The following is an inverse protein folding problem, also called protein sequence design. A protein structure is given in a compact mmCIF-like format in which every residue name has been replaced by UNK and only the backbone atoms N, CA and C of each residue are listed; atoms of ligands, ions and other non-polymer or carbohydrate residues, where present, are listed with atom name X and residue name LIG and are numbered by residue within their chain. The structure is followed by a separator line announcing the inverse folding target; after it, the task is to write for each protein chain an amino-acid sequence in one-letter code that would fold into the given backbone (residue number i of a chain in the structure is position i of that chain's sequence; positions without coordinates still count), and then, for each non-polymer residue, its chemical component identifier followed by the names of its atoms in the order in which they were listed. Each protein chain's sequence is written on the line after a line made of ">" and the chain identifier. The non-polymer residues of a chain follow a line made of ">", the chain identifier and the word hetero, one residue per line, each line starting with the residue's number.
data_IF_969734388044
#
_entry.id   IF_969734388044
#
_cell.length_a   1.000
_cell.length_b   1.000
_cell.length_c   1.000
_cell.angle_alpha   90.00
_cell.angle_beta   90.00
_cell.angle_gamma   90.00
#
_symmetry.space_group_name_H-M   'P 1'
#
loop_
_entity.id
_entity.type
_entity.pdbx_description
1 polymer ?
#
# COMPACT_ATOMS: atom_id res chain seq x y z
N UNK A 1 -2.35 -1.68 -25.46
CA UNK A 1 -2.07 -3.04 -24.83
C UNK A 1 -2.89 -2.68 -23.41
N UNK A 2 -3.32 -3.64 -23.02
CA UNK A 2 -4.09 -3.67 -21.71
C UNK A 2 -3.80 -4.16 -20.83
N UNK A 3 -2.90 -3.09 -19.61
CA UNK A 3 -2.32 -4.05 -18.35
C UNK A 3 -3.20 -4.30 -17.49
N UNK A 4 -2.61 -5.17 -16.86
CA UNK A 4 -3.30 -5.22 -15.07
C UNK A 4 -1.95 -4.81 -14.27
N UNK A 5 -2.65 -3.58 -13.43
CA UNK A 5 -2.10 -2.90 -12.58
C UNK A 5 -2.43 -2.50 -11.05
N UNK A 6 -1.45 -3.42 -10.08
CA UNK A 6 -2.35 -3.15 -8.60
C UNK A 6 -1.97 -1.63 -8.29
N UNK A 7 -2.64 -1.37 -7.36
CA UNK A 7 -2.16 -0.54 -6.51
C UNK A 7 -2.41 -0.61 -5.17
N UNK A 8 -1.69 -0.22 -4.39
CA UNK A 8 -1.56 -0.27 -2.87
C UNK A 8 -2.03 0.86 -2.02
N UNK A 9 -2.83 1.28 -1.21
CA UNK A 9 -2.41 2.58 -0.12
C UNK A 9 -2.54 1.99 1.25
N UNK A 10 -1.96 2.86 2.02
CA UNK A 10 -2.34 2.73 3.65
C UNK A 10 -3.33 3.43 3.95
N UNK A 11 -4.07 2.86 5.06
CA UNK A 11 -5.33 3.52 5.33
C UNK A 11 -4.83 3.37 7.10
N UNK A 12 -6.29 4.20 8.01
CA UNK A 12 -6.05 4.08 9.36
C UNK A 12 -7.56 4.67 9.81
N UNK A 13 -7.90 4.21 10.50
CA UNK A 13 -9.36 3.71 11.05
C UNK A 13 -10.12 3.47 9.84
N UNK A 14 -10.09 2.81 8.74
CA UNK A 14 -10.57 2.89 7.33
C UNK A 14 -10.49 3.81 6.55
N UNK A 15 -9.74 5.17 6.96
CA UNK A 15 -9.52 6.46 6.27
C UNK A 15 -8.20 6.37 5.24
N UNK A 16 -8.03 7.11 3.80
CA UNK A 16 -6.70 6.97 3.59
C UNK A 16 -5.83 7.77 4.33
N UNK A 17 -4.60 6.79 4.78
CA UNK A 17 -3.38 8.17 5.31
C UNK A 17 -2.09 8.51 4.52
N UNK A 18 -2.46 7.83 2.91
CA UNK A 18 -1.29 7.75 2.07
C UNK A 18 -1.90 7.87 0.34
N UNK A 19 -0.96 8.30 -0.26
CA UNK A 19 -1.66 8.05 -2.08
C UNK A 19 -1.36 6.48 -2.79
N UNK A 20 -2.26 6.59 -3.44
CA UNK A 20 -2.25 5.36 -3.88
C UNK A 20 -0.30 4.70 -4.31
N UNK A 21 0.28 3.94 -4.07
CA UNK A 21 1.28 3.63 -4.89
C UNK A 21 1.22 2.04 -5.76
N UNK A 22 1.28 1.66 -6.91
CA UNK A 22 1.84 1.02 -7.73
C UNK A 22 2.77 -0.34 -7.04
N UNK A 23 3.44 -0.07 -5.93
CA UNK A 23 3.93 -1.19 -5.38
C UNK A 23 3.79 -0.80 -3.97
N UNK A 24 3.67 -2.30 -3.63
CA UNK A 24 3.73 -2.94 -2.11
C UNK A 24 4.22 -1.77 -1.18
N UNK A 25 5.84 -2.53 -1.18
CA UNK A 25 6.40 -2.20 -0.12
C UNK A 25 7.04 -0.71 -0.50
N UNK A 26 6.77 -0.14 -1.54
CA UNK A 26 6.55 1.95 -1.27
C UNK A 26 5.18 1.75 -0.11
N UNK A 27 4.48 1.75 -0.48
CA UNK A 27 2.78 1.59 1.00
C UNK A 27 3.60 1.11 1.86
N UNK A 28 4.44 0.70 1.96
CA UNK A 28 4.37 -0.68 3.50
C UNK A 28 5.64 1.30 3.91
N UNK A 29 6.60 1.50 3.10
CA UNK A 29 7.29 2.35 3.68
C UNK A 29 6.47 4.04 3.96
N UNK A 30 5.58 3.98 3.46
CA UNK A 30 4.66 5.41 3.83
C UNK A 30 4.38 4.84 4.83
N UNK A 31 3.19 3.51 5.16
CA UNK A 31 3.00 3.49 6.46
C UNK A 31 4.21 3.34 7.99
N UNK A 32 5.63 2.65 7.43
CA UNK A 32 6.72 3.09 8.58
C UNK A 32 6.35 4.45 8.88
N UNK A 33 6.86 5.27 7.65
CA UNK A 33 7.20 6.76 7.85
C UNK A 33 5.79 7.60 8.55
N UNK A 34 4.57 6.98 8.22
CA UNK A 34 3.25 7.36 9.12
C UNK A 34 3.21 6.64 10.90
N UNK A 35 3.86 5.62 11.24
CA UNK A 35 4.10 5.13 12.26
C UNK A 35 3.19 4.14 12.05
N UNK A 36 2.38 3.31 11.11
CA UNK A 36 1.10 2.27 10.87
C UNK A 36 1.36 1.50 10.97
N UNK A 37 2.68 1.25 10.43
CA UNK A 37 3.52 -0.38 10.33
C UNK A 37 4.66 -0.24 10.64
N UNK A 38 5.28 -1.72 10.85
CA UNK A 38 6.73 -1.73 10.80
C UNK A 38 7.03 -3.45 10.49
N UNK A 39 8.46 -3.92 10.16
CA UNK A 39 8.70 -5.13 10.68
C UNK A 39 8.93 -5.50 11.85
N UNK A 40 9.14 -6.63 11.95
CA UNK A 40 9.53 -7.32 13.50
C UNK A 40 11.09 -8.21 13.03
N UNK A 41 11.53 -8.04 14.26
CA UNK A 41 12.84 -8.50 14.22
C UNK A 41 13.46 -9.78 13.36
N UNK A 42 12.52 -10.32 12.47
CA UNK A 42 12.60 -11.31 11.78
C UNK A 42 12.23 -11.02 9.86
N UNK A 43 11.98 -9.81 9.96
CA UNK A 43 11.48 -8.89 9.00
C UNK A 43 10.13 -9.76 8.37
N UNK A 44 9.32 -9.91 9.07
CA UNK A 44 7.91 -9.99 8.89
C UNK A 44 7.01 -8.55 9.00
N UNK A 45 6.02 -7.94 8.34
CA UNK A 45 5.09 -7.04 7.80
C UNK A 45 4.08 -7.28 9.49
N UNK A 46 3.95 -6.31 10.17
CA UNK A 46 2.78 -5.84 10.52
C UNK A 46 2.19 -4.52 10.99
N UNK A 47 0.85 -4.34 10.55
CA UNK A 47 0.31 -3.34 11.41
C UNK A 47 0.17 -2.76 12.84
N UNK A 48 0.63 -1.71 13.43
CA UNK A 48 0.61 -1.31 14.81
C UNK A 48 -0.98 -0.70 14.72
N UNK A 49 -1.11 -0.07 14.15
CA UNK A 49 -3.00 0.49 14.40
C UNK A 49 -4.31 -0.38 13.74
N UNK A 50 -5.21 0.11 14.26
CA UNK A 50 -6.28 -0.35 13.26
C UNK A 50 -6.21 0.39 11.82
N UNK A 51 -5.08 0.26 11.14
CA UNK A 51 -4.36 0.56 9.76
C UNK A 51 -4.47 -0.73 9.00
N UNK A 52 -4.61 -0.48 8.05
CA UNK A 52 -4.77 -1.70 6.69
C UNK A 52 -4.28 -0.92 5.33
N UNK A 53 -3.92 -1.72 4.73
CA UNK A 53 -3.62 -1.88 3.33
C UNK A 53 -4.49 -2.10 2.50
N UNK A 54 -5.34 -0.93 1.83
CA UNK A 54 -6.48 -1.06 0.79
C UNK A 54 -5.25 -1.57 -0.90
N UNK A 55 -5.66 -2.41 -1.16
CA UNK A 55 -5.42 -2.98 -2.63
C UNK A 55 -6.65 -3.15 -3.72
N UNK A 56 -5.83 -2.68 -4.88
CA UNK A 56 -6.92 -2.68 -6.02
C UNK A 56 -6.56 -2.99 -7.29
N UNK A 57 -7.17 -3.39 -8.11
CA UNK A 57 -7.20 -4.00 -9.33
C UNK A 57 -7.23 -3.07 -10.68
N UNK A 58 -6.28 -2.41 -11.44
CA UNK A 58 -7.06 -1.58 -12.57
C UNK A 58 -6.41 -2.34 -13.40
N UNK A 59 -7.39 -2.52 -14.88
CA UNK A 59 -6.88 -2.53 -16.30
C UNK A 59 -6.77 -0.78 -16.91
N UNK A 60 -5.57 -0.73 -17.19
CA UNK A 60 -5.51 0.19 -17.77
C UNK A 60 -4.35 -0.06 -19.17
N UNK A 61 -5.47 1.01 -20.45
CA UNK A 61 -4.40 0.93 -21.61
C UNK A 61 -3.47 1.51 -21.45
N UNK A 62 -2.19 1.03 -22.35
CA UNK A 62 -0.74 1.59 -22.66
C UNK A 62 -1.39 2.43 -23.78
N UNK A 63 -0.37 3.48 -23.56
CA UNK A 63 -1.19 4.31 -24.92
C UNK A 63 0.90 3.85 -25.33
N UNK A 64 0.88 3.66 -27.10
CA UNK A 64 1.95 3.30 -27.25
C UNK A 64 2.65 4.36 -27.77
#
# INVERSE_FOLDING_TARGET
>A
MRTAVRWYRVTCFGKPSAPWRDDREHARRDAIELGLGAYDEWGQWFTIVPGGMEKVFSIEEQAA
#
